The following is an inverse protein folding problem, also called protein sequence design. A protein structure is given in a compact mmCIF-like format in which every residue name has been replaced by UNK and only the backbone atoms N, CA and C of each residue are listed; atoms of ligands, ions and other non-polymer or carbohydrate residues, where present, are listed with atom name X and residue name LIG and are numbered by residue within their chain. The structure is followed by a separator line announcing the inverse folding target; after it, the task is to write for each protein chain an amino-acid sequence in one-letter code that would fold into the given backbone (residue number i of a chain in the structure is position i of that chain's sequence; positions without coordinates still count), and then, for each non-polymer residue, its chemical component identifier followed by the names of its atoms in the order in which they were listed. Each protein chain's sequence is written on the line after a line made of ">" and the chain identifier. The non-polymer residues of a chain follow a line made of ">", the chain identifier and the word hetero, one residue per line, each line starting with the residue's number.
data_IF_541325958861
#
_entry.id   IF_541325958861
#
_cell.length_a   1.000
_cell.length_b   1.000
_cell.length_c   1.000
_cell.angle_alpha   90.00
_cell.angle_beta   90.00
_cell.angle_gamma   90.00
#
_symmetry.space_group_name_H-M   'P 1'
#
loop_
_entity.id
_entity.type
_entity.pdbx_description
1 polymer ?
#
# COMPACT_ATOMS: atom_id res chain seq x y z
N UNK A 1 -1.83 4.10 14.56
CA UNK A 1 -1.01 4.32 14.28
C UNK A 1 -1.22 5.73 13.30
N UNK A 2 -1.48 6.78 13.43
CA UNK A 2 -2.10 7.94 11.97
C UNK A 2 -0.81 8.84 12.17
N UNK A 3 -0.86 9.44 10.94
CA UNK A 3 0.24 10.81 10.12
C UNK A 3 -0.72 11.68 9.44
N UNK A 4 -0.42 12.74 9.56
CA UNK A 4 -1.02 14.14 8.26
C UNK A 4 0.34 14.45 7.90
N UNK A 5 -0.21 13.96 6.68
CA UNK A 5 1.26 14.32 5.33
C UNK A 5 0.81 14.82 4.13
N UNK A 6 0.99 16.20 3.82
CA UNK A 6 0.39 16.93 2.97
C UNK A 6 -1.41 17.25 3.23
N UNK A 7 -2.18 17.71 4.30
CA UNK A 7 -3.12 17.65 4.82
C UNK A 7 -3.71 16.42 4.37
N UNK A 8 -3.17 15.81 4.32
CA UNK A 8 -4.04 14.19 4.61
C UNK A 8 -4.01 13.23 5.30
N UNK A 9 -4.60 13.01 5.81
CA UNK A 9 -4.85 11.73 7.49
C UNK A 9 -4.77 10.49 6.57
N UNK A 10 -3.66 10.15 7.21
CA UNK A 10 -3.27 8.27 7.08
C UNK A 10 -3.19 7.61 8.22
N UNK A 11 -4.79 6.43 8.29
CA UNK A 11 -4.80 5.90 9.57
C UNK A 11 -5.08 4.45 9.24
N UNK A 12 -4.20 3.86 10.26
CA UNK A 12 -4.64 2.27 10.22
C UNK A 12 -5.90 2.21 10.84
N UNK A 13 -6.22 2.66 11.72
CA UNK A 13 -8.11 2.01 11.97
C UNK A 13 -8.81 2.12 10.91
N UNK A 14 -8.97 2.90 10.26
CA UNK A 14 -9.76 3.13 9.14
C UNK A 14 -9.10 2.66 7.30
N UNK A 15 -7.79 2.12 7.84
CA UNK A 15 -7.09 1.60 6.56
C UNK A 15 -7.30 0.09 6.61
N UNK A 16 -7.14 -0.96 5.66
CA UNK A 16 -7.47 -2.25 5.07
C UNK A 16 -5.70 -2.20 4.98
N UNK A 17 -4.93 -3.82 5.74
CA UNK A 17 -3.50 -4.02 5.13
C UNK A 17 -3.84 -4.61 3.75
N UNK A 18 -2.96 -4.67 2.66
CA UNK A 18 -2.85 -5.38 1.50
C UNK A 18 -1.63 -6.53 1.81
N UNK A 19 -0.28 -6.19 2.44
CA UNK A 19 0.20 -6.95 2.39
C UNK A 19 1.14 -6.63 3.67
N UNK A 20 1.92 -7.75 4.07
CA UNK A 20 2.94 -8.08 5.24
C UNK A 20 3.80 -8.28 5.42
N UNK A 21 4.81 -7.37 5.36
CA UNK A 21 6.78 -8.47 5.09
C UNK A 21 6.89 -8.37 6.28
N UNK A 22 8.37 -8.81 6.50
CA UNK A 22 9.14 -8.61 7.49
C UNK A 22 9.20 -7.51 8.30
N UNK A 23 9.66 -6.20 7.22
CA UNK A 23 9.93 -4.48 8.64
C UNK A 23 9.23 -3.73 8.17
N UNK A 24 7.93 -4.17 6.70
CA UNK A 24 7.20 -3.70 6.65
C UNK A 24 5.70 -4.07 6.22
N UNK A 25 4.50 -2.74 6.59
CA UNK A 25 2.99 -3.35 5.74
C UNK A 25 3.20 -2.31 4.88
N UNK A 26 2.00 -2.45 3.57
CA UNK A 26 1.08 -1.72 2.49
C UNK A 26 -0.32 -1.97 3.11
N UNK A 27 -0.77 -0.28 2.68
CA UNK A 27 -2.13 -0.35 3.30
C UNK A 27 -2.66 0.91 2.08
N UNK A 28 -4.42 0.61 2.24
CA UNK A 28 -4.91 1.54 1.85
C UNK A 28 -6.06 1.77 2.32
N UNK A 29 -6.46 3.14 1.89
CA UNK A 29 -6.90 3.94 2.87
C UNK A 29 -8.83 3.80 2.15
N UNK A 30 -9.75 4.15 2.85
CA UNK A 30 -11.00 4.61 2.16
C UNK A 30 -11.33 4.87 1.18
N UNK A 31 -10.75 5.94 1.23
CA UNK A 31 -10.53 6.79 0.20
C UNK A 31 -9.29 6.26 -1.08
N UNK A 32 -8.83 5.20 -1.28
CA UNK A 32 -8.38 4.56 -2.44
C UNK A 32 -7.28 5.17 -2.60
N UNK A 33 -6.50 5.77 -1.54
CA UNK A 33 -4.75 5.89 -1.37
C UNK A 33 -3.69 5.19 -0.77
N UNK A 34 -2.82 5.44 -0.90
CA UNK A 34 -2.00 4.22 -0.68
C UNK A 34 -0.78 4.42 0.69
N UNK A 35 -0.18 3.79 1.63
CA UNK A 35 0.70 4.05 2.52
C UNK A 35 1.48 3.20 2.55
N UNK A 36 2.56 3.11 3.07
CA UNK A 36 3.91 1.94 3.70
C UNK A 36 3.93 2.68 5.24
N UNK A 37 4.27 1.63 6.17
CA UNK A 37 4.55 1.53 7.26
C UNK A 37 5.99 0.97 7.13
N UNK A 38 6.83 1.49 7.50
CA UNK A 38 8.44 0.63 7.80
C UNK A 38 8.72 1.48 8.84
N UNK A 39 10.02 0.51 8.95
CA UNK A 39 10.90 1.74 10.41
C UNK A 39 11.47 2.80 10.24
N UNK A 40 11.35 3.62 8.56
CA UNK A 40 11.70 4.76 8.72
C UNK A 40 9.80 6.21 8.97
N UNK A 41 8.94 5.03 9.50
CA UNK A 41 7.67 5.59 9.70
C UNK A 41 6.50 5.37 8.48
N UNK A 42 5.48 6.23 8.42
CA UNK A 42 4.53 6.24 7.06
C UNK A 42 4.75 7.21 6.56
N UNK A 43 5.17 6.45 5.16
CA UNK A 43 5.05 6.78 4.12
C UNK A 43 4.10 6.99 3.08
N UNK A 44 3.54 7.78 2.14
CA UNK A 44 2.19 7.93 0.89
C UNK A 44 3.05 7.31 0.07
N UNK A 45 2.23 6.47 -0.77
CA UNK A 45 2.78 5.95 -1.85
C UNK A 45 1.42 5.95 -3.41
N UNK A 46 2.86 6.63 -4.06
CA UNK A 46 1.21 7.00 -5.63
C UNK A 46 1.43 5.16 -6.29
N UNK A 47 -0.09 5.41 -7.10
CA UNK A 47 -0.16 4.47 -7.41
C UNK A 47 0.70 3.32 -8.07
N UNK A 48 1.75 4.26 -9.06
CA UNK A 48 2.52 3.59 -9.66
C UNK A 48 3.70 2.81 -8.73
N UNK A 49 3.60 3.82 -7.85
CA UNK A 49 5.33 2.53 -6.82
C UNK A 49 4.29 1.22 -5.91
N UNK A 50 3.38 1.39 -6.08
CA UNK A 50 2.57 -0.01 -5.05
C UNK A 50 2.58 -0.70 -6.32
N UNK A 51 2.09 -0.57 -7.87
CA UNK A 51 1.96 -1.50 -8.90
C UNK A 51 3.68 -2.13 -8.59
N UNK A 52 4.57 -1.28 -8.76
CA UNK A 52 6.10 -1.77 -8.84
C UNK A 52 5.97 -2.63 -7.68
N UNK A 53 5.70 -1.98 -6.50
CA UNK A 53 6.00 -2.86 -5.15
C UNK A 53 5.20 -4.00 -4.84
N UNK A 54 3.56 -4.35 -5.72
CA UNK A 54 3.02 -5.46 -5.12
C UNK A 54 3.27 -6.37 -6.48
N UNK A 55 3.74 -5.92 -7.81
CA UNK A 55 4.28 -6.80 -8.37
C UNK A 55 5.60 -7.51 -8.38
N UNK A 56 6.25 -7.25 -7.20
CA UNK A 56 7.59 -8.15 -7.21
C UNK A 56 7.30 -9.08 -5.47
N UNK A 57 6.68 -8.22 -4.81
CA UNK A 57 6.55 -8.81 -3.34
C UNK A 57 5.31 -9.66 -3.24
N UNK A 58 4.27 -9.63 -4.12
CA UNK A 58 2.79 -10.38 -3.75
C UNK A 58 1.84 -10.26 -5.43
N UNK A 59 2.06 -11.10 -5.86
CA UNK A 59 1.43 -10.92 -6.89
C UNK A 59 -0.25 -11.08 -7.47
N UNK A 60 -0.57 -11.89 -6.19
CA UNK A 60 -1.86 -12.27 -6.10
C UNK A 60 -2.75 -11.21 -5.44
N UNK A 61 -2.44 -10.47 -4.63
CA UNK A 61 -2.39 -9.08 -4.30
C UNK A 61 -2.27 -7.82 -5.21
N UNK A 62 -1.49 -7.96 -5.89
CA UNK A 62 -1.19 -6.94 -7.23
C UNK A 62 -2.93 -7.11 -8.26
N UNK A 63 -3.23 -8.67 -8.53
CA UNK A 63 -4.30 -8.89 -9.60
C UNK A 63 -5.05 -8.95 -8.38
N UNK A 64 -5.69 -9.03 -7.77
CA UNK A 64 -6.77 -8.71 -6.40
C UNK A 64 -6.82 -7.15 -6.49
N UNK A 65 -5.57 -6.50 -6.56
CA UNK A 65 -6.20 -4.95 -6.22
C UNK A 65 -6.56 -4.41 -7.85
N UNK A 66 -5.49 -4.81 -8.77
CA UNK A 66 -5.31 -4.05 -10.01
C UNK A 66 -6.01 -4.73 -11.17
N UNK A 67 -6.08 -6.10 -11.10
CA UNK A 67 -6.75 -6.94 -12.20
C UNK A 67 -5.87 -7.76 -12.95
N UNK A 68 -6.36 -9.06 -13.66
CA UNK A 68 -5.53 -9.48 -14.50
C UNK A 68 -4.29 -8.91 -15.55
N UNK A 69 -3.19 -9.60 -15.47
CA UNK A 69 -2.00 -9.33 -16.16
C UNK A 69 -1.62 -10.36 -17.31
N UNK A 70 -1.21 -10.37 -18.20
CA UNK A 70 -0.64 -11.14 -19.42
C UNK A 70 0.63 -11.85 -19.27
N UNK A 71 0.61 -12.67 -19.62
CA UNK A 71 1.85 -13.54 -19.41
C UNK A 71 3.10 -13.14 -20.27
N UNK A 72 4.16 -12.74 -19.91
CA UNK A 72 5.40 -12.73 -20.64
C UNK A 72 5.70 -13.98 -21.55
#
# INVERSE_FOLDING_TARGET
>A
MKAIINNKMYDTTTSITLYTGASETLWKTENGSYFRISPMGIEPMAIDEVKVYLGIKDTDVYIKEFGEVELA
#
